data_IF_646876799223
#
_entry.id   IF_646876799223
#
_cell.length_a   1.000
_cell.length_b   1.000
_cell.length_c   1.000
_cell.angle_alpha   90.00
_cell.angle_beta   90.00
_cell.angle_gamma   90.00
#
_symmetry.space_group_name_H-M   'P 1'
#
loop_
_entity.id
_entity.type
_entity.pdbx_description
1 polymer ?
#
# COMPACT_ATOMS: atom_id res chain seq x y z
N UNK A 1 5.65 -28.82 33.25
CA UNK A 1 5.45 -28.42 32.56
C UNK A 1 6.41 -27.61 31.80
N UNK A 2 6.32 -27.68 29.92
CA UNK A 2 7.53 -26.90 29.36
C UNK A 2 6.73 -25.51 29.49
N UNK A 3 8.02 -24.61 29.51
CA UNK A 3 7.45 -23.35 29.61
C UNK A 3 6.58 -22.99 28.04
N UNK A 4 5.20 -22.02 28.00
CA UNK A 4 5.33 -22.00 26.38
C UNK A 4 6.39 -20.95 25.55
N UNK A 5 6.63 -21.99 24.45
CA UNK A 5 7.40 -21.11 23.56
C UNK A 5 7.28 -19.73 23.35
N UNK A 6 8.75 -18.96 23.27
CA UNK A 6 8.54 -17.89 23.51
C UNK A 6 7.77 -17.88 22.20
N UNK A 7 6.70 -16.28 22.27
CA UNK A 7 6.25 -15.77 20.52
C UNK A 7 8.12 -14.65 20.41
N UNK A 8 8.32 -15.23 19.09
CA UNK A 8 9.14 -14.08 18.58
C UNK A 8 8.40 -13.02 17.79
N UNK A 9 7.72 -13.33 16.97
CA UNK A 9 6.66 -12.91 16.15
C UNK A 9 5.45 -12.48 16.60
N UNK A 10 5.01 -11.25 16.05
CA UNK A 10 3.56 -10.98 15.97
C UNK A 10 2.82 -10.61 14.58
N UNK A 11 2.23 -10.80 13.79
CA UNK A 11 1.50 -10.01 12.73
C UNK A 11 0.47 -9.33 12.73
N UNK A 12 0.29 -8.37 12.97
CA UNK A 12 -0.90 -7.34 13.03
C UNK A 12 -1.68 -7.29 11.97
N UNK A 13 -2.91 -7.89 11.73
CA UNK A 13 -3.67 -7.91 10.33
C UNK A 13 -5.24 -7.13 10.64
N UNK A 14 -6.00 -7.15 9.37
CA UNK A 14 -6.82 -6.16 9.06
C UNK A 14 -7.90 -7.10 8.24
N UNK A 15 -7.40 -7.76 7.31
CA UNK A 15 -8.32 -9.08 6.69
C UNK A 15 -7.90 -10.10 7.15
N UNK A 16 -9.52 -10.66 6.84
CA UNK A 16 -9.51 -11.67 7.37
C UNK A 16 -8.96 -13.43 6.91
N UNK A 17 -8.60 -12.79 5.03
CA UNK A 17 -8.20 -13.85 4.62
C UNK A 17 -7.15 -13.77 3.36
N UNK A 18 -6.44 -12.23 3.71
CA UNK A 18 -5.39 -11.73 2.89
C UNK A 18 -4.30 -12.42 3.28
N UNK A 19 -4.06 -12.99 4.36
CA UNK A 19 -2.65 -13.32 4.97
C UNK A 19 -2.54 -14.95 5.11
N UNK A 20 -3.47 -15.47 4.86
CA UNK A 20 -3.48 -17.10 5.18
C UNK A 20 -2.18 -17.82 3.74
N UNK A 21 -1.83 -17.24 2.86
CA UNK A 21 -0.67 -17.76 2.52
C UNK A 21 0.82 -17.38 2.91
N UNK A 22 0.35 -16.20 3.72
CA UNK A 22 2.01 -15.56 4.57
C UNK A 22 1.97 -16.78 6.22
N UNK A 23 0.43 -16.85 6.33
CA UNK A 23 0.56 -17.76 7.67
C UNK A 23 1.03 -18.98 7.16
N UNK A 24 0.77 -19.45 6.42
CA UNK A 24 1.19 -21.24 5.73
C UNK A 24 2.89 -21.36 5.62
N UNK A 25 3.08 -20.31 4.59
CA UNK A 25 4.68 -20.40 4.47
C UNK A 25 5.66 -19.98 6.21
N UNK A 26 4.43 -18.97 7.15
CA UNK A 26 5.15 -19.24 8.58
C UNK A 26 4.97 -20.68 9.71
N UNK A 27 3.88 -21.39 8.70
CA UNK A 27 3.20 -22.46 9.71
C UNK A 27 4.68 -23.59 8.93
N UNK A 28 4.61 -23.66 7.25
CA UNK A 28 5.75 -24.47 6.62
C UNK A 28 7.46 -24.49 7.91
N UNK A 29 7.36 -23.10 8.07
CA UNK A 29 9.18 -22.87 8.38
C UNK A 29 9.01 -22.89 9.87
N UNK A 30 8.14 -23.45 10.48
CA UNK A 30 7.89 -23.41 11.79
C UNK A 30 8.47 -22.35 12.78
N UNK A 31 8.15 -21.17 12.34
CA UNK A 31 8.05 -20.33 13.15
C UNK A 31 7.21 -19.53 14.23
N UNK A 32 7.66 -19.63 15.31
CA UNK A 32 6.57 -19.25 16.62
C UNK A 32 5.86 -18.20 16.95
N UNK A 33 4.70 -17.85 16.24
CA UNK A 33 4.21 -16.09 15.69
C UNK A 33 2.41 -16.39 16.45
N UNK A 34 2.30 -15.19 16.98
CA UNK A 34 1.03 -14.79 16.95
C UNK A 34 0.02 -14.21 15.94
N UNK A 35 -0.85 -14.82 15.77
CA UNK A 35 -1.95 -13.50 14.59
C UNK A 35 -2.83 -12.93 15.64
N UNK A 36 -2.98 -11.77 15.45
CA UNK A 36 -3.73 -10.26 16.32
C UNK A 36 -4.80 -9.77 15.23
N UNK A 37 -5.18 -9.97 14.78
CA UNK A 37 -6.63 -9.30 14.57
C UNK A 37 -6.68 -7.79 14.70
N UNK A 38 -6.42 -6.77 13.56
CA UNK A 38 -6.76 -5.45 14.29
C UNK A 38 -7.41 -4.79 15.22
N UNK A 39 -9.28 -5.56 14.81
CA UNK A 39 -10.02 -5.36 15.32
C UNK A 39 -10.00 -5.67 16.92
N UNK A 40 -9.72 -6.80 17.16
CA UNK A 40 -10.08 -7.17 18.60
C UNK A 40 -8.74 -6.83 19.52
N UNK A 41 -8.29 -5.66 18.91
CA UNK A 41 -6.85 -5.10 19.80
C UNK A 41 -7.39 -4.00 20.78
N UNK A 42 -7.07 -3.82 21.76
CA UNK A 42 -7.32 -2.71 23.05
C UNK A 42 -5.85 -2.55 23.41
N UNK A 43 -5.34 -1.21 23.89
CA UNK A 43 -4.35 -0.99 24.40
C UNK A 43 -4.00 0.25 25.92
N UNK A 44 -3.48 -0.01 26.56
CA UNK A 44 -3.04 0.96 27.48
C UNK A 44 -1.96 1.46 27.16
N UNK A 45 -2.05 2.73 26.80
CA UNK A 45 -0.81 3.78 26.73
C UNK A 45 0.53 3.68 28.48
N UNK A 46 0.34 3.44 29.11
CA UNK A 46 0.95 3.63 30.53
C UNK A 46 1.01 1.52 30.81
N UNK A 47 0.36 0.85 30.20
CA UNK A 47 0.99 -0.60 30.85
C UNK A 47 0.76 -1.96 29.60
N UNK A 48 0.60 -1.83 28.04
CA UNK A 48 0.46 -2.65 27.19
C UNK A 48 2.01 -2.49 27.04
N UNK A 49 2.41 -3.89 26.58
CA UNK A 49 4.05 -4.21 26.45
C UNK A 49 3.61 -5.04 24.78
N UNK A 50 4.83 -4.73 23.93
CA UNK A 50 4.64 -5.35 22.76
C UNK A 50 4.25 -6.60 23.04
N UNK A 51 3.34 -7.56 21.97
CA UNK A 51 3.29 -8.50 21.90
C UNK A 51 3.96 -9.64 21.77
N UNK A 52 5.10 -9.21 21.12
CA UNK A 52 6.79 -10.00 20.32
C UNK A 52 7.95 -8.59 20.27
N UNK A 53 8.95 -9.26 20.59
CA UNK A 53 10.31 -8.57 19.90
C UNK A 53 9.86 -8.31 18.58
N UNK A 54 9.35 -8.41 17.74
CA UNK A 54 9.81 -8.52 16.24
C UNK A 54 7.95 -8.59 16.03
N UNK A 55 6.96 -7.32 15.61
CA UNK A 55 5.64 -7.36 14.79
C UNK A 55 5.70 -6.55 13.54
N UNK A 56 5.07 -7.44 12.76
CA UNK A 56 4.39 -7.32 11.31
C UNK A 56 3.52 -6.83 11.18
N UNK A 57 3.13 -5.32 10.40
CA UNK A 57 2.19 -4.65 10.18
C UNK A 57 1.38 -5.05 8.84
N UNK A 58 0.58 -5.58 8.81
CA UNK A 58 -0.92 -6.00 7.62
C UNK A 58 -2.02 -4.99 7.77
N UNK A 59 -1.35 -4.32 8.01
CA UNK A 59 -3.20 -2.59 7.94
C UNK A 59 -3.25 -2.40 6.56
N UNK A 60 -3.96 -2.81 5.59
CA UNK A 60 -4.37 -2.13 4.60
C UNK A 60 -4.99 -0.80 4.60
N UNK A 61 -4.73 0.35 3.46
CA UNK A 61 -5.10 1.60 3.12
C UNK A 61 -6.73 1.20 2.72
N UNK A 62 -7.13 0.61 2.46
CA UNK A 62 -8.17 -0.27 1.84
C UNK A 62 -9.29 -0.71 2.76
N UNK A 63 -8.59 -1.16 4.38
CA UNK A 63 -9.27 -0.89 5.94
C UNK A 63 -11.15 -0.53 5.50
N UNK A 64 -11.18 1.00 5.34
CA UNK A 64 -12.21 1.51 5.70
C UNK A 64 -13.28 1.32 5.05
N UNK A 65 -12.95 0.40 3.87
CA UNK A 65 -13.99 -0.36 2.70
C UNK A 65 -15.04 -1.20 3.68
N UNK A 66 -14.02 -2.15 4.54
CA UNK A 66 -15.00 -3.32 5.08
C UNK A 66 -14.95 -2.70 6.95
N UNK A 67 -14.00 -2.16 7.73
CA UNK A 67 -14.45 -1.31 8.37
C UNK A 67 -14.60 0.31 8.74
N UNK A 68 -15.63 0.45 9.09
CA UNK A 68 -16.13 1.90 8.91
C UNK A 68 -15.29 2.96 10.22
N UNK A 69 -14.90 1.92 11.39
CA UNK A 69 -13.97 2.64 12.33
C UNK A 69 -13.14 3.45 11.81
N UNK A 70 -12.01 3.29 10.77
CA UNK A 70 -10.80 3.46 10.20
C UNK A 70 -9.97 2.95 10.91
N UNK A 71 -9.39 1.60 11.29
CA UNK A 71 -8.68 1.13 11.93
C UNK A 71 -7.01 1.78 11.55
N UNK A 72 -6.65 1.98 10.53
CA UNK A 72 -4.99 2.66 9.72
C UNK A 72 -5.08 3.91 11.46
N UNK A 73 -5.77 4.80 11.77
CA UNK A 73 -5.35 5.57 12.76
C UNK A 73 -4.72 5.09 14.12
N UNK A 74 -5.84 4.08 14.58
CA UNK A 74 -5.16 3.14 15.69
C UNK A 74 -4.38 2.07 15.83
N UNK A 75 -4.05 1.93 14.22
CA UNK A 75 -2.76 1.16 14.08
C UNK A 75 -1.50 1.85 13.88
N UNK A 76 -1.82 3.14 13.74
CA UNK A 76 -0.41 4.06 13.71
C UNK A 76 0.07 4.50 14.93
N UNK A 77 -0.91 4.62 15.69
CA UNK A 77 -0.54 5.39 17.32
C UNK A 77 -0.16 3.93 18.35
N UNK A 78 -0.76 2.42 17.68
CA UNK A 78 -0.49 1.44 18.34
C UNK A 78 1.16 0.69 17.94
N UNK A 79 1.57 1.08 16.87
CA UNK A 79 2.65 0.93 16.19
C UNK A 79 3.30 1.86 16.55
N UNK A 80 3.63 2.93 16.86
CA UNK A 80 4.02 3.78 17.34
C UNK A 80 4.72 3.78 18.82
N UNK A 81 3.80 3.24 19.45
CA UNK A 81 3.21 3.18 21.26
C UNK A 81 4.35 1.79 21.06
N UNK A 82 4.62 0.48 20.48
CA UNK A 82 5.52 -0.44 20.55
C UNK A 82 6.97 -0.34 20.19
N UNK A 83 6.75 0.67 19.11
CA UNK A 83 8.48 0.84 18.35
C UNK A 83 9.25 1.67 19.64
N UNK A 84 8.36 2.78 20.51
CA UNK A 84 8.72 3.65 21.77
C UNK A 84 9.54 2.42 22.68
N UNK A 85 8.55 1.44 23.06
CA UNK A 85 9.16 0.34 23.96
C UNK A 85 10.07 -0.69 23.70
N UNK A 86 10.98 -0.03 22.18
CA UNK A 86 11.90 -1.42 21.98
C UNK A 86 11.36 -2.45 20.74
N UNK A 87 10.41 -2.33 20.27
CA UNK A 87 9.96 -3.51 19.39
C UNK A 87 9.99 -2.98 18.23
N UNK A 88 10.57 -4.13 17.01
CA UNK A 88 10.65 -4.00 15.78
C UNK A 88 9.46 -4.03 15.11
N UNK A 89 8.94 -3.00 14.93
CA UNK A 89 7.61 -3.27 14.41
C UNK A 89 7.96 -2.79 12.31
N UNK A 90 7.81 -4.40 11.58
CA UNK A 90 7.82 -3.97 10.21
C UNK A 90 7.04 -2.93 9.40
N UNK A 91 7.05 -2.16 8.54
CA UNK A 91 6.37 -1.48 7.60
C UNK A 91 5.32 -0.30 8.67
N UNK A 92 5.91 -0.13 10.17
CA UNK A 92 4.65 0.76 11.07
C UNK A 92 5.37 2.43 9.96
N UNK A 93 6.87 2.56 9.96
CA UNK A 93 7.00 4.03 9.82
C UNK A 93 6.61 4.26 8.28
N UNK A 94 6.21 3.80 7.48
CA UNK A 94 5.78 3.61 6.48
C UNK A 94 4.04 3.89 5.86
N UNK A 95 3.19 3.55 7.48
CA UNK A 95 2.09 3.97 7.29
C UNK A 95 1.80 5.29 7.21
N UNK A 96 2.38 6.61 7.31
CA UNK A 96 2.38 7.78 7.18
C UNK A 96 2.20 8.14 5.65
N UNK A 97 2.90 7.77 4.97
CA UNK A 97 3.17 8.15 3.58
C UNK A 97 2.08 6.44 2.59
N UNK A 98 2.00 5.67 2.78
CA UNK A 98 0.92 4.88 2.35
C UNK A 98 -0.40 5.77 2.92
N UNK A 99 -0.49 6.14 4.09
CA UNK A 99 -2.15 6.89 4.29
C UNK A 99 -2.61 7.97 3.48
N UNK A 100 -1.43 8.60 2.42
CA UNK A 100 -1.96 10.14 2.14
C UNK A 100 -1.17 9.57 0.54
N UNK A 101 -1.80 9.78 -0.43
CA UNK A 101 -1.65 10.36 -1.69
C UNK A 101 -0.96 11.47 -2.04
N UNK A 102 -1.07 12.64 -1.44
CA UNK A 102 -1.27 13.95 -1.13
C UNK A 102 0.60 13.83 -0.86
N UNK A 103 0.92 12.83 1.00
CA UNK A 103 2.38 12.97 1.03
C UNK A 103 3.29 11.72 -0.15
N UNK A 104 2.54 11.30 -1.09
CA UNK A 104 3.49 10.06 -1.71
C UNK A 104 3.69 10.92 -2.71
N UNK A 105 2.60 11.68 -3.36
CA UNK A 105 2.98 12.61 -4.51
C UNK A 105 3.95 13.42 -4.31
N UNK A 106 4.02 14.33 -2.80
CA UNK A 106 5.48 14.95 -2.68
C UNK A 106 6.39 14.69 -2.34
N UNK A 107 6.64 13.44 -2.09
CA UNK A 107 7.98 12.31 -1.61
C UNK A 107 8.43 12.22 -3.50
N UNK A 108 7.52 12.00 -4.18
CA UNK A 108 7.97 11.31 -5.46
C UNK A 108 8.65 12.94 -6.54
N UNK A 109 8.19 14.12 -6.10
CA UNK A 109 8.49 14.84 -6.67
C UNK A 109 9.52 15.73 -5.88
N UNK A 110 10.01 15.23 -4.42
CA UNK A 110 10.99 15.92 -3.88
C UNK A 110 12.33 14.74 -4.41
N UNK A 111 12.12 13.79 -4.88
CA UNK A 111 12.95 12.99 -5.62
C UNK A 111 13.48 12.97 -7.03
N UNK A 112 12.87 14.17 -7.52
CA UNK A 112 12.94 14.18 -9.24
C UNK A 112 12.42 12.98 -9.71
N UNK A 113 11.49 12.77 -9.41
CA UNK A 113 10.37 11.81 -10.18
C UNK A 113 9.08 12.29 -10.52
N UNK A 114 9.08 11.66 -11.76
CA UNK A 114 7.55 12.10 -12.31
C UNK A 114 6.48 11.58 -11.91
N UNK A 115 5.47 12.26 -11.46
CA UNK A 115 3.88 11.85 -11.36
C UNK A 115 3.14 12.45 -11.89
N UNK A 116 1.72 11.99 -11.87
CA UNK A 116 0.42 13.13 -12.83
C UNK A 116 0.66 14.15 -12.05
N UNK A 117 -0.12 15.15 -13.13
CA UNK A 117 -0.06 16.57 -12.42
C UNK A 117 -1.19 16.73 -11.64
N UNK A 118 -0.57 17.02 -9.92
CA UNK A 118 -1.93 17.79 -9.15
C UNK A 118 -1.78 18.62 -8.43
N UNK A 119 -3.04 18.42 -8.10
CA UNK A 119 -3.35 19.57 -6.88
C UNK A 119 -4.12 18.92 -5.64
N UNK A 120 -3.62 19.83 -4.51
CA UNK A 120 -4.20 18.98 -3.21
C UNK A 120 -5.37 19.63 -2.34
N UNK A 121 -6.47 19.63 -2.28
CA UNK A 121 -7.54 19.96 -1.68
C UNK A 121 -8.34 20.13 -0.45
N UNK A 122 -8.31 20.97 0.56
CA UNK A 122 -9.55 20.45 1.65
C UNK A 122 -10.75 20.79 1.83
N UNK A 123 -10.84 21.59 1.17
CA UNK A 123 -12.37 22.06 0.66
C UNK A 123 -13.17 21.80 -0.65
N UNK A 124 -14.03 21.40 -1.29
CA UNK A 124 -14.57 20.72 -2.31
C UNK A 124 -15.06 21.92 -3.20
N UNK A 125 -15.23 23.44 -2.56
CA UNK A 125 -15.72 24.60 -2.69
C UNK A 125 -14.23 25.00 -3.87
N UNK A 126 -13.11 24.68 -3.48
CA UNK A 126 -11.69 24.96 -3.99
C UNK A 126 -11.33 23.81 -4.91
N UNK A 127 -12.58 22.46 -5.24
CA UNK A 127 -11.61 21.65 -6.84
C UNK A 127 -11.94 22.65 -8.22
N UNK A 128 -12.59 23.76 -8.87
CA UNK A 128 -12.67 24.21 -9.77
C UNK A 128 -11.29 24.95 -10.21
N UNK A 129 -10.77 25.59 -8.71
CA UNK A 129 -9.57 26.81 -9.08
C UNK A 129 -8.83 25.84 -9.25
N UNK A 130 -8.27 24.65 -8.28
CA UNK A 130 -6.93 23.51 -8.19
C UNK A 130 -7.45 22.81 -9.53
N UNK A 131 -8.11 22.65 -10.54
CA UNK A 131 -8.21 22.36 -11.89
C UNK A 131 -7.46 23.28 -12.68
N UNK A 132 -7.36 24.05 -12.27
CA UNK A 132 -6.91 25.89 -12.97
C UNK A 132 -5.22 25.21 -14.20
N UNK A 133 -5.23 25.37 -15.35
CA UNK A 133 -4.24 24.43 -16.00
C UNK A 133 -3.83 23.35 -15.73
N UNK A 134 -4.66 22.80 -15.37
CA UNK A 134 -4.99 21.03 -15.56
C UNK A 134 -5.37 20.45 -16.68
N UNK A 135 -5.04 19.58 -17.29
CA UNK A 135 -5.42 19.14 -18.79
C UNK A 135 -6.44 18.42 -18.11
N UNK A 136 -7.84 18.62 -18.56
CA UNK A 136 -8.76 17.66 -18.53
C UNK A 136 -8.87 16.44 -19.75
N UNK A 137 -9.42 14.99 -19.48
CA UNK A 137 -10.26 14.70 -17.89
C UNK A 137 -9.12 14.92 -16.66
N UNK A 138 -9.68 15.01 -15.92
CA UNK A 138 -8.87 15.11 -14.79
C UNK A 138 -10.13 13.80 -13.65
N UNK A 139 -9.03 13.81 -12.85
CA UNK A 139 -9.62 12.67 -11.49
C UNK A 139 -9.66 13.36 -10.33
N UNK A 140 -10.58 12.84 -9.68
CA UNK A 140 -10.76 13.99 -7.71
C UNK A 140 -10.66 12.18 -7.60
N UNK A 141 -9.37 12.06 -6.26
CA UNK A 141 -9.39 11.36 -5.59
C UNK A 141 -9.44 10.98 -4.43
N UNK A 142 -10.17 10.65 -3.16
CA UNK A 142 -9.70 10.43 -1.66
C UNK A 142 -7.92 10.35 -1.38
N UNK A 143 -7.82 11.02 -0.78
CA UNK A 143 -6.43 10.82 -0.18
C UNK A 143 -5.82 9.65 0.59
N UNK A 144 -7.07 9.44 1.06
CA UNK A 144 -6.62 7.97 1.64
C UNK A 144 -7.57 6.91 1.02
N UNK A 145 -7.24 6.02 0.02
CA UNK A 145 -7.68 5.52 -0.90
C UNK A 145 -7.28 3.74 -0.70
N UNK A 146 -7.87 2.79 -1.60
CA UNK A 146 -7.53 1.90 -1.75
C UNK A 146 -8.45 0.66 -3.24
N UNK A 147 -8.23 -0.22 -3.72
CA UNK A 147 -8.64 -0.86 -4.83
C UNK A 147 -9.48 -0.01 -5.45
N UNK A 148 -8.74 1.48 -6.08
CA UNK A 148 -9.59 1.83 -6.79
C UNK A 148 -10.95 3.08 -5.95
N UNK A 149 -11.29 2.50 -4.57
CA UNK A 149 -12.14 3.54 -4.13
C UNK A 149 -11.97 4.76 -4.42
N UNK A 150 -12.73 5.68 -4.24
CA UNK A 150 -12.80 6.63 -3.84
C UNK A 150 -12.09 8.12 -5.66
N UNK A 151 -12.35 7.29 -6.52
CA UNK A 151 -12.02 8.08 -7.26
C UNK A 151 -12.98 8.47 -8.24
N UNK A 152 -13.36 9.93 -9.24
CA UNK A 152 -14.21 10.12 -10.03
C UNK A 152 -13.49 10.83 -11.30
N UNK A 153 -13.88 10.36 -12.13
CA UNK A 153 -13.39 11.24 -13.44
C UNK A 153 -14.60 12.37 -14.32
N UNK A 154 -13.78 13.44 -14.36
CA UNK A 154 -14.32 14.71 -14.85
C UNK A 154 -13.87 15.11 -16.42
N UNK A 155 -14.98 15.12 -17.17
CA UNK A 155 -14.17 14.96 -18.47
C UNK A 155 -14.68 16.55 -18.49
N UNK A 156 -14.87 18.24 -18.04
CA UNK A 156 -14.97 19.04 -18.24
C UNK A 156 -15.22 19.89 -16.86
N UNK A 157 -14.80 20.65 -16.82
CA UNK A 157 -14.88 22.37 -16.20
C UNK A 157 -16.49 22.05 -15.05
N UNK A 158 -17.34 21.78 -16.26
CA UNK A 158 -19.00 22.07 -15.88
C UNK A 158 -19.13 20.72 -14.70
N UNK A 159 -18.59 19.59 -15.12
CA UNK A 159 -19.40 18.82 -14.33
C UNK A 159 -18.58 18.91 -13.03
N UNK A 160 -17.20 18.92 -12.93
CA UNK A 160 -16.06 18.87 -11.92
C UNK A 160 -16.92 20.07 -10.45
N UNK A 161 -17.60 21.18 -11.70
CA UNK A 161 -18.49 22.21 -10.99
C UNK A 161 -19.61 22.02 -10.34
N UNK A 162 -20.38 21.29 -11.09
CA UNK A 162 -21.39 20.84 -10.55
C UNK A 162 -21.22 19.76 -8.94
N UNK A 163 -20.28 19.06 -9.26
CA UNK A 163 -19.74 18.11 -7.99
C UNK A 163 -19.92 18.89 -7.15
N UNK A 164 -19.05 19.75 -7.16
CA UNK A 164 -18.09 20.58 -5.92
C UNK A 164 -19.56 21.58 -5.57
N UNK A 165 -20.31 21.51 -6.03
CA UNK A 165 -21.72 22.41 -5.88
C UNK A 165 -22.97 21.75 -4.87
N UNK A 166 -22.47 20.31 -5.20
CA UNK A 166 -23.25 19.56 -4.42
C UNK A 166 -22.62 19.08 -3.40
N UNK A 167 -21.20 18.95 -3.19
CA UNK A 167 -20.07 17.90 -2.28
C UNK A 167 -20.83 16.61 -2.58
N UNK A 168 -20.15 16.13 -3.78
CA UNK A 168 -20.28 14.86 -4.42
C UNK A 168 -18.79 14.35 -4.78
N UNK A 169 -18.01 15.09 -4.59
CA UNK A 169 -16.92 14.73 -5.03
C UNK A 169 -15.66 14.08 -4.56
N UNK A 170 -14.92 12.96 -4.42
CA UNK A 170 -14.50 12.31 -3.77
C UNK A 170 -13.99 12.99 -2.48
N UNK A 171 -13.91 12.48 -1.47
CA UNK A 171 -12.81 12.93 0.12
C UNK A 171 -12.66 11.77 0.70
N UNK A 172 -11.31 11.79 0.82
CA UNK A 172 -10.44 10.90 2.13
C UNK A 172 -11.46 11.26 3.55
N UNK A 173 -11.38 10.16 4.10
CA UNK A 173 -11.20 9.77 5.69
C UNK A 173 -10.65 11.34 6.21
N UNK A 174 -9.79 11.82 5.70
CA UNK A 174 -8.89 12.57 6.39
C UNK A 174 -9.27 13.99 5.90
N UNK A 175 -10.26 14.42 5.11
CA UNK A 175 -10.89 15.54 4.63
C UNK A 175 -9.79 15.91 3.25
N UNK A 176 -9.26 15.30 2.91
CA UNK A 176 -8.09 15.74 1.49
C UNK A 176 -8.56 15.50 0.45
N UNK A 177 -9.10 15.63 -0.74
CA UNK A 177 -8.84 15.64 -2.06
C UNK A 177 -7.62 15.59 -2.79
N UNK A 178 -7.30 14.97 -4.30
CA UNK A 178 -6.80 15.63 -5.66
C UNK A 178 -7.16 15.57 -6.54
N UNK A 179 -6.90 16.96 -6.60
CA UNK A 179 -7.38 16.72 -8.53
C UNK A 179 -6.09 16.73 -9.30
N UNK A 180 -6.18 15.40 -10.05
CA UNK A 180 -5.18 14.67 -10.82
C UNK A 180 -5.76 14.64 -12.08
N UNK A 181 -4.19 15.42 -13.12
CA UNK A 181 -4.93 14.92 -14.66
C UNK A 181 -4.58 13.21 -14.81
N UNK A 182 -6.01 12.74 -16.04
CA UNK A 182 -5.71 11.62 -16.25
C UNK A 182 -4.83 11.73 -17.32
N UNK A 183 -4.15 10.74 -16.78
CA UNK A 183 -2.71 10.17 -17.38
C UNK A 183 -3.43 8.71 -18.02
N UNK A 184 -3.37 8.78 -19.99
CA UNK A 184 -4.02 7.46 -20.32
C UNK A 184 -2.89 6.61 -20.72
N UNK A 185 -2.98 5.33 -20.16
CA UNK A 185 -2.30 4.32 -19.97
C UNK A 185 -1.69 3.87 -22.03
N UNK A 186 -0.68 3.88 -21.68
CA UNK A 186 -0.11 3.41 -22.82
C UNK A 186 -0.92 1.90 -22.70
N UNK A 187 -1.47 1.23 -23.85
CA UNK A 187 -1.63 0.25 -24.04
C UNK A 187 -2.73 -0.88 -22.71
N UNK A 188 -3.47 0.52 -22.30
CA UNK A 188 -4.23 -0.06 -21.29
C UNK A 188 -3.75 -0.39 -19.75
N UNK A 189 -2.09 -0.49 -20.01
CA UNK A 189 -1.45 -1.40 -18.63
C UNK A 189 -1.28 -0.27 -17.94
N UNK A 190 -0.86 -0.69 -16.33
CA UNK A 190 -0.10 -0.23 -15.56
C UNK A 190 1.02 -1.30 -15.03
N UNK A 191 2.23 -1.07 -14.73
CA UNK A 191 3.33 -1.73 -14.19
C UNK A 191 3.21 -1.51 -12.58
N UNK A 192 3.29 -2.52 -11.83
CA UNK A 192 3.05 -2.67 -10.52
C UNK A 192 4.75 -3.36 -9.83
N UNK A 193 5.95 -2.89 -9.67
CA UNK A 193 7.03 -3.51 -8.81
C UNK A 193 6.94 -3.34 -7.30
N UNK A 194 7.04 -4.88 -7.03
CA UNK A 194 7.28 -5.57 -5.71
C UNK A 194 8.43 -5.08 -5.11
N UNK A 195 8.64 -4.59 -3.88
CA UNK A 195 9.95 -4.60 -3.34
C UNK A 195 9.70 -5.39 -1.80
N UNK A 196 10.48 -5.86 -1.15
CA UNK A 196 10.90 -6.33 -0.15
C UNK A 196 12.42 -6.38 0.41
N UNK A 197 12.63 -5.92 1.66
CA UNK A 197 13.62 -4.96 2.38
C UNK A 197 14.27 -3.68 1.58
N UNK A 198 13.37 -3.08 0.59
CA UNK A 198 13.32 -1.61 0.18
C UNK A 198 14.06 -1.81 -0.72
N UNK A 199 14.17 -3.32 -1.54
CA UNK A 199 14.33 -4.01 -2.67
C UNK A 199 13.67 -4.55 -3.67
N UNK A 200 14.17 -4.55 -5.50
CA UNK A 200 13.09 -4.84 -6.19
C UNK A 200 13.03 -6.41 -5.73
N UNK A 201 11.80 -7.31 -5.60
CA UNK A 201 11.77 -8.29 -5.74
C UNK A 201 11.47 -8.85 -7.31
N UNK A 202 9.99 -8.70 -7.56
CA UNK A 202 9.68 -8.48 -8.82
C UNK A 202 8.42 -7.58 -9.71
N UNK A 203 8.33 -7.49 -10.45
CA UNK A 203 7.16 -6.86 -11.53
C UNK A 203 6.31 -7.29 -12.44
N UNK A 204 4.99 -6.90 -12.26
CA UNK A 204 3.91 -7.16 -13.07
C UNK A 204 3.11 -6.16 -13.66
N UNK A 205 3.20 -6.18 -15.30
CA UNK A 205 2.34 -5.80 -16.06
C UNK A 205 1.03 -6.53 -15.63
N UNK A 206 0.03 -5.54 -15.64
CA UNK A 206 -1.41 -5.61 -14.97
C UNK A 206 -1.84 -5.01 -16.08
N UNK A 207 -2.84 -5.63 -16.85
CA UNK A 207 -4.10 -5.40 -18.10
C UNK A 207 -5.32 -5.37 -17.11
N UNK A 208 -5.98 -4.64 -17.84
CA UNK A 208 -7.65 -4.25 -17.71
C UNK A 208 -8.13 -4.28 -18.68
N UNK A 209 -9.33 -4.76 -18.84
CA UNK A 209 -10.30 -4.24 -19.56
C UNK A 209 -11.14 -2.95 -19.52
N UNK A 210 -10.86 -2.21 -20.51
CA UNK A 210 -11.68 -0.86 -19.81
C UNK A 210 -10.83 0.03 -19.04
N UNK A 211 -12.19 1.30 -18.42
CA UNK A 211 -11.18 2.31 -17.80
C UNK A 211 -11.02 1.98 -15.76
N UNK A 212 -10.94 0.85 -15.78
CA UNK A 212 -11.36 0.61 -13.75
C UNK A 212 -9.95 1.09 -13.31
N UNK A 213 -10.44 1.22 -12.44
CA UNK A 213 -9.27 1.70 -11.42
C UNK A 213 -8.95 1.18 -10.36
N UNK A 214 -9.57 -0.33 -10.48
CA UNK A 214 -9.66 -1.20 -9.33
C UNK A 214 -8.63 -2.29 -9.75
N UNK A 215 -7.24 -2.00 -9.75
CA UNK A 215 -6.30 -3.13 -10.09
C UNK A 215 -5.22 -4.15 -9.17
N UNK A 216 -6.18 -4.46 -8.13
CA UNK A 216 -5.85 -5.17 -7.19
C UNK A 216 -4.78 -6.76 -7.52
N UNK A 217 -4.09 -7.24 -7.22
CA UNK A 217 -3.54 -8.74 -8.31
C UNK A 217 -3.71 -9.60 -7.10
N UNK A 218 -4.10 -9.53 -6.01
CA UNK A 218 -4.69 -10.75 -4.91
C UNK A 218 -5.49 -11.17 -5.32
N UNK A 219 -5.80 -12.50 -4.71
CA UNK A 219 -6.42 -13.83 -5.16
C UNK A 219 -7.88 -13.30 -4.43
N UNK A 220 -7.94 -12.48 -3.10
CA UNK A 220 -9.33 -12.05 -2.50
C UNK A 220 -10.12 -11.05 -3.58
N UNK A 221 -9.13 -10.10 -4.07
CA UNK A 221 -9.45 -8.99 -4.70
C UNK A 221 -10.49 -9.74 -5.72
N UNK A 222 -9.58 -10.51 -6.77
CA UNK A 222 -9.70 -10.96 -8.03
C UNK A 222 -11.41 -12.20 -7.69
N UNK A 223 -11.37 -12.42 -6.64
CA UNK A 223 -12.72 -13.24 -6.32
C UNK A 223 -13.78 -12.79 -5.84
N UNK A 224 -13.73 -11.56 -6.11
CA UNK A 224 -14.97 -10.59 -5.39
C UNK A 224 -15.95 -10.53 -6.90
N UNK A 225 -17.47 -10.59 -6.56
CA UNK A 225 -18.37 -10.55 -7.96
C UNK A 225 -18.04 -9.07 -8.51
N UNK A 226 -17.90 -8.91 -9.85
CA UNK A 226 -17.80 -7.97 -10.65
C UNK A 226 -16.29 -7.53 -10.68
N UNK A 227 -15.82 -7.98 -9.87
CA UNK A 227 -14.27 -7.92 -10.28
C UNK A 227 -14.01 -8.19 -11.70
N UNK A 228 -12.88 -6.79 -12.43
CA UNK A 228 -12.56 -6.53 -13.47
C UNK A 228 -11.33 -7.87 -13.72
N UNK A 229 -12.00 -8.88 -14.93
CA UNK A 229 -10.59 -9.69 -15.53
C UNK A 229 -9.41 -9.00 -15.34
N UNK A 230 -8.08 -8.89 -14.72
CA UNK A 230 -7.13 -8.88 -14.63
C UNK A 230 -6.04 -9.53 -15.59
N UNK A 231 -5.45 -9.18 -16.53
CA UNK A 231 -4.60 -10.39 -17.06
C UNK A 231 -3.17 -9.67 -16.23
N UNK A 232 -2.21 -10.56 -15.40
CA UNK A 232 -1.35 -10.56 -14.80
C UNK A 232 0.06 -11.33 -15.63
N UNK A 233 0.76 -10.49 -15.90
CA UNK A 233 2.31 -11.41 -16.04
C UNK A 233 3.64 -10.74 -15.97
N UNK A 234 4.52 -11.63 -15.65
CA UNK A 234 5.82 -11.21 -15.07
C UNK A 234 6.52 -10.23 -15.96
N UNK A 235 7.10 -9.10 -15.48
CA UNK A 235 7.30 -8.33 -16.02
C UNK A 235 9.15 -7.59 -15.70
N UNK A 236 9.71 -7.18 -16.31
CA UNK A 236 11.12 -6.50 -16.26
C UNK A 236 11.33 -5.06 -16.04
N UNK A 237 11.50 -4.59 -15.12
CA UNK A 237 11.28 -2.54 -15.64
C UNK A 237 12.61 -2.71 -15.89
N UNK A 238 12.98 -1.06 -16.32
CA UNK A 238 14.13 -0.96 -17.14
C UNK A 238 15.11 -0.55 -15.91
N UNK A 239 16.18 -0.65 -15.61
CA UNK A 239 17.25 -0.57 -14.55
C UNK A 239 17.09 0.75 -13.55
N UNK A 240 16.36 1.66 -14.70
CA UNK A 240 16.41 3.30 -13.85
C UNK A 240 15.64 3.07 -13.12
N UNK A 241 14.24 2.31 -13.63
CA UNK A 241 12.61 2.37 -12.86
C UNK A 241 13.08 1.72 -11.85
N UNK A 242 13.51 0.45 -11.32
CA UNK A 242 14.23 -0.18 -10.65
C UNK A 242 14.75 0.72 -9.59
N UNK A 243 16.07 1.44 -9.58
CA UNK A 243 16.40 2.44 -9.12
C UNK A 243 15.84 3.46 -8.46
N UNK A 244 14.77 4.03 -9.53
CA UNK A 244 13.66 5.03 -8.60
C UNK A 244 12.81 4.11 -7.51
N UNK A 245 12.68 3.11 -8.12
CA UNK A 245 11.46 2.62 -6.67
C UNK A 245 12.26 1.68 -5.67
N UNK A 246 13.70 1.93 -5.87
CA UNK A 246 14.09 1.43 -4.78
C UNK A 246 14.59 2.52 -4.02
N UNK A 247 14.82 3.51 -4.44
CA UNK A 247 15.04 5.22 -3.70
C UNK A 247 13.88 5.26 -3.35
N UNK A 248 12.89 5.51 -3.82
CA UNK A 248 10.99 6.10 -3.36
C UNK A 248 10.84 5.30 -2.21
N UNK A 249 11.01 3.63 -2.00
CA UNK A 249 10.60 2.95 -0.97
C UNK A 249 11.60 2.80 0.26
N UNK A 250 12.80 3.21 -0.01
CA UNK A 250 13.80 3.65 0.83
C UNK A 250 13.29 4.97 1.66
N UNK A 251 12.98 6.21 1.03
CA UNK A 251 12.66 7.18 1.44
C UNK A 251 10.93 6.98 2.08
N UNK A 252 10.79 6.20 1.53
CA UNK A 252 8.95 6.21 2.08
C UNK A 252 8.99 5.53 3.65
N UNK A 253 10.25 4.88 3.98
CA UNK A 253 10.87 3.39 5.18
C UNK A 253 9.27 2.34 3.98
N UNK A 254 9.26 2.17 3.64
CA UNK A 254 8.48 1.14 2.90
C UNK A 254 9.39 -0.33 2.89
N UNK A 255 9.28 -1.17 3.89
CA UNK A 255 10.12 -2.36 4.02
C UNK A 255 9.49 -3.96 2.71
N UNK A 256 8.29 -3.43 2.79
CA UNK A 256 6.82 -4.76 2.20
C UNK A 256 6.35 -4.22 1.99
N UNK A 257 6.22 -3.73 -0.03
CA UNK A 257 4.64 -2.64 -0.64
C UNK A 257 5.48 -2.86 -1.87
N UNK A 258 4.75 -2.08 -2.30
CA UNK A 258 4.73 -1.62 -4.11
C UNK A 258 5.04 -0.28 -4.23
N UNK A 259 5.11 -0.19 -5.74
CA UNK A 259 5.67 1.02 -6.41
C UNK A 259 4.39 0.99 -7.75
N UNK A 260 3.04 1.72 -8.23
CA UNK A 260 2.91 1.59 -9.37
C UNK A 260 3.21 2.76 -10.31
N UNK A 261 3.12 2.26 -11.48
CA UNK A 261 3.28 3.48 -12.37
C UNK A 261 2.98 3.16 -13.60
N UNK A 262 2.45 3.93 -14.52
CA UNK A 262 2.04 3.72 -16.07
C UNK A 262 3.18 4.67 -17.18
N UNK A 263 2.81 4.14 -17.98
CA UNK A 263 3.46 4.93 -19.16
C UNK A 263 2.49 5.91 -19.75
N UNK A 264 2.76 7.50 -19.47
CA UNK A 264 1.77 8.00 -20.06
C UNK A 264 1.61 8.49 -21.89
N UNK A 265 0.60 7.46 -22.39
CA UNK A 265 0.45 7.94 -23.91
C UNK A 265 0.94 8.83 -24.77
N UNK A 266 0.35 10.40 -24.05
CA UNK A 266 0.68 11.61 -24.23
C UNK A 266 2.46 11.67 -24.70
N UNK A 267 3.57 11.21 -23.87
CA UNK A 267 4.87 11.73 -24.01
C UNK A 267 5.76 10.83 -24.11
N UNK A 268 4.89 9.57 -23.17
CA UNK A 268 5.76 8.11 -23.26
C UNK A 268 7.14 7.92 -22.03
N UNK A 269 6.57 9.17 -20.97
CA UNK A 269 7.19 8.85 -19.96
C UNK A 269 6.52 8.38 -18.93
N UNK A 270 7.29 7.79 -17.89
CA UNK A 270 6.64 7.08 -16.61
C UNK A 270 6.47 7.85 -15.56
N UNK A 271 5.12 7.70 -15.41
CA UNK A 271 4.16 8.49 -14.32
C UNK A 271 4.34 7.14 -13.15
N UNK A 272 4.91 7.30 -11.96
CA UNK A 272 4.53 7.13 -10.93
C UNK A 272 3.40 7.28 -10.30
N UNK A 273 2.34 6.55 -9.46
CA UNK A 273 1.49 7.48 -8.87
C UNK A 273 0.42 6.52 -7.58
N UNK A 274 1.04 5.59 -7.14
CA UNK A 274 1.02 5.07 -6.17
C UNK A 274 2.38 4.17 -5.54
N UNK A 275 2.26 4.60 -4.01
CA UNK A 275 2.94 3.78 -3.11
C UNK A 275 2.14 2.94 -2.01
N UNK A 276 1.96 1.65 -2.37
CA UNK A 276 1.65 0.46 -1.63
C UNK A 276 2.38 0.30 -0.30
N UNK A 277 2.40 0.25 0.99
CA UNK A 277 3.21 -0.23 2.04
C UNK A 277 2.52 -1.33 2.71
N UNK A 278 1.71 -2.17 1.99
CA UNK A 278 0.88 -3.39 2.20
C UNK A 278 1.05 -4.14 0.98
N UNK A 279 1.80 -5.04 0.63
CA UNK A 279 1.36 -6.15 -0.17
C UNK A 279 0.88 -7.27 -0.54
N UNK A 280 0.12 -8.13 -0.73
CA UNK A 280 -0.30 -9.45 -0.39
C UNK A 280 0.44 -10.27 -1.84
N UNK A 281 0.88 -9.69 -2.54
CA UNK A 281 1.84 -10.43 -3.52
C UNK A 281 0.79 -10.40 -4.48
N UNK A 282 1.50 -11.64 -5.63
CA UNK A 282 0.44 -12.19 -6.89
C UNK A 282 -0.18 -13.32 -6.30
N UNK A 283 -1.75 -13.31 -6.96
CA UNK A 283 -2.12 -14.40 -7.22
C UNK A 283 -1.24 -15.75 -7.89
N UNK A 284 -1.36 -17.07 -7.31
CA UNK A 284 -0.98 -17.92 -8.21
C UNK A 284 0.70 -17.83 -8.36
N UNK A 285 1.47 -17.13 -7.34
CA UNK A 285 2.69 -16.95 -7.56
C UNK A 285 3.68 -17.85 -8.84
N UNK A 286 3.53 -18.77 -8.39
CA UNK A 286 4.34 -19.86 -8.74
C UNK A 286 3.90 -19.87 -10.68
N UNK A 287 2.57 -20.29 -10.45
CA UNK A 287 2.54 -20.02 -12.13
C UNK A 287 3.03 -18.71 -12.83
N UNK A 288 3.32 -17.33 -12.16
CA UNK A 288 2.88 -16.05 -12.87
C UNK A 288 4.42 -15.74 -12.52
N UNK A 289 5.10 -15.94 -11.40
CA UNK A 289 6.82 -16.11 -11.40
C UNK A 289 7.81 -16.88 -11.37
N UNK A 290 6.65 -18.54 -10.82
CA UNK A 290 8.15 -19.24 -10.67
C UNK A 290 8.65 -19.57 -9.79
N UNK A 291 8.37 -18.47 -8.31
CA UNK A 291 8.75 -18.59 -6.86
C UNK A 291 7.46 -18.33 -6.08
N UNK A 292 7.31 -18.85 -4.94
CA UNK A 292 6.65 -17.99 -3.79
C UNK A 292 6.89 -16.94 -2.79
N UNK A 293 7.14 -15.62 -3.28
CA UNK A 293 7.23 -14.51 -2.14
C UNK A 293 7.15 -14.80 -0.90
N UNK A 294 5.77 -15.12 -0.75
CA UNK A 294 5.94 -15.40 1.02
C UNK A 294 7.10 -16.19 1.81
N UNK A 295 7.78 -17.19 0.92
CA UNK A 295 8.99 -17.91 0.86
C UNK A 295 9.60 -16.81 1.40
N UNK A 296 9.92 -16.13 0.96
CA UNK A 296 11.38 -14.98 1.02
C UNK A 296 11.00 -14.01 1.26
N UNK A 297 9.96 -13.55 1.83
CA UNK A 297 9.27 -12.75 2.90
C UNK A 297 9.50 -13.95 4.73
N UNK A 298 9.05 -14.61 4.64
CA UNK A 298 9.50 -15.61 5.90
C UNK A 298 10.78 -15.79 6.12
N UNK A 299 11.29 -15.81 5.10
CA UNK A 299 13.10 -16.19 5.26
C UNK A 299 13.61 -14.74 6.11
N UNK A 300 13.06 -13.99 5.93
CA UNK A 300 13.62 -12.31 6.13
C UNK A 300 12.99 -12.04 7.30
N UNK A 301 12.14 -12.45 7.77
CA UNK A 301 11.33 -12.32 9.11
C UNK A 301 12.16 -13.75 9.86
N UNK A 302 12.55 -14.18 9.55
CA UNK A 302 13.69 -15.18 10.35
C UNK A 302 15.10 -14.45 10.66
N UNK A 303 15.34 -13.70 9.55
CA UNK A 303 16.76 -13.16 9.79
C UNK A 303 16.22 -12.00 11.01
N UNK A 304 14.91 -11.72 11.00
CA UNK A 304 14.93 -10.31 11.59
C UNK A 304 14.73 -10.41 13.56
N UNK A 305 14.05 -12.12 13.47
CA UNK A 305 14.08 -12.55 14.66
C UNK A 305 15.24 -12.64 15.38
N UNK A 306 15.89 -13.23 14.11
CA UNK A 306 17.43 -13.67 14.73
C UNK A 306 18.54 -12.52 15.57
N UNK A 307 18.20 -11.57 14.27
CA UNK A 307 18.79 -10.29 14.60
C UNK A 307 18.49 -10.01 16.35
N UNK A 308 16.81 -9.75 16.50
CA UNK A 308 16.07 -8.75 17.54
C UNK A 308 17.03 -9.86 18.40
N UNK A 309 16.97 -11.18 18.86
CA UNK A 309 17.09 -12.15 19.76
C UNK A 309 18.69 -11.67 20.38
N UNK A 310 19.82 -11.86 19.61
CA UNK A 310 21.29 -11.15 19.39
C UNK A 310 21.23 -9.94 20.20
N UNK A 311 20.42 -8.84 19.96
CA UNK A 311 20.58 -7.35 20.44
C UNK A 311 19.99 -7.86 21.81
N UNK A 312 18.82 -8.42 21.89
CA UNK A 312 18.27 -8.61 23.90
C UNK A 312 19.18 -9.20 24.49
N UNK A 313 19.99 -10.67 23.80
CA UNK A 313 20.92 -11.23 24.82
C UNK A 313 22.06 -10.16 24.95
N UNK A 314 22.53 -8.71 24.16
CA UNK A 314 23.68 -8.27 24.47
C UNK A 314 23.55 -7.24 25.46
N UNK A 315 22.41 -6.47 25.64
CA UNK A 315 21.73 -5.25 26.75
C UNK A 315 21.43 -6.05 28.09
#
# INVERSE_FOLDING_TARGET
>A
MASPAAIDLAVVYEHPTWFEPLFQALDRRGVAYQRLPLAELTWDPAASPPPAPVVLSRVAMSSFLRDPEHPIFFAQALFEHWQGQGARVINASALPIDSSKARQLSLIARLGMKGPETRVVHRQANLVRAAEGLRFPVLVKADIGGSGSGIVRYDDVETLAAAARLGSAPVGVNGVSLVQEYAPRRDGEIIRVETLRGRFLYALRVESPGETFDLCPADACLARPGAAALTMTRFEPPPAIVYQVERLVQAASVEIGSVEYLIDDRDGSARIYDINGLSNFVADPLSVLGFDPHETLVDWLVEEIDRTRKQGAAA
#
